data_IF_353063446252
#
_entry.id   IF_353063446252
#
_cell.length_a   1.000
_cell.length_b   1.000
_cell.length_c   1.000
_cell.angle_alpha   90.00
_cell.angle_beta   90.00
_cell.angle_gamma   90.00
#
_symmetry.space_group_name_H-M   'P 1'
#
loop_
_entity.id
_entity.type
_entity.pdbx_description
1 polymer ?
#
# COMPACT_ATOMS: atom_id res chain seq x y z
N UNK A 1 19.71 -56.11 6.43
CA UNK A 1 19.38 -54.44 6.75
C UNK A 1 19.33 -53.95 5.28
N UNK A 2 17.94 -54.30 4.87
CA UNK A 2 17.83 -53.46 3.72
C UNK A 2 17.58 -51.75 3.90
N UNK A 3 18.82 -51.37 3.36
CA UNK A 3 19.00 -49.85 3.07
C UNK A 3 17.80 -48.74 2.29
N UNK A 4 16.66 -48.16 3.27
CA UNK A 4 16.24 -47.44 2.54
C UNK A 4 16.41 -46.82 1.58
N UNK A 5 16.75 -47.10 -0.17
CA UNK A 5 17.15 -45.92 -0.83
C UNK A 5 16.13 -44.92 -1.47
N UNK A 6 15.20 -44.90 -1.00
CA UNK A 6 13.65 -43.92 -1.62
C UNK A 6 13.99 -42.81 -0.17
N UNK A 7 15.52 -41.79 -0.44
CA UNK A 7 15.26 -40.50 0.36
C UNK A 7 14.82 -39.52 -0.74
N UNK A 8 13.46 -39.27 -0.22
CA UNK A 8 12.74 -37.84 -0.94
C UNK A 8 12.87 -37.07 -2.10
N UNK A 9 13.19 -37.30 -3.35
CA UNK A 9 13.54 -36.57 -4.72
C UNK A 9 12.64 -36.05 -4.82
N UNK A 10 11.06 -36.78 -4.26
CA UNK A 10 10.00 -35.70 -4.50
C UNK A 10 9.14 -34.89 -3.87
N UNK A 11 10.17 -33.92 -3.12
CA UNK A 11 10.37 -32.89 -2.64
C UNK A 11 9.35 -32.03 -3.91
N UNK A 12 7.85 -32.05 -4.00
CA UNK A 12 7.36 -31.01 -4.75
C UNK A 12 7.61 -29.97 -4.36
N UNK A 13 8.23 -29.28 -5.20
CA UNK A 13 8.16 -27.68 -5.98
C UNK A 13 7.27 -27.61 -5.30
N UNK A 14 7.11 -26.54 -4.45
CA UNK A 14 5.71 -26.05 -3.78
C UNK A 14 5.43 -25.39 -5.17
N UNK A 15 4.20 -25.18 -5.41
CA UNK A 15 3.75 -24.54 -6.58
C UNK A 15 4.13 -23.06 -6.36
N UNK A 16 4.87 -22.30 -6.57
CA UNK A 16 4.93 -20.94 -6.50
C UNK A 16 3.98 -20.24 -7.05
N UNK A 17 3.18 -20.37 -6.17
CA UNK A 17 1.43 -19.82 -6.57
C UNK A 17 1.88 -18.53 -6.79
N UNK A 18 2.55 -17.71 -7.76
CA UNK A 18 2.55 -16.62 -8.68
C UNK A 18 1.14 -16.27 -7.78
N UNK A 19 1.54 -15.58 -7.25
CA UNK A 19 0.51 -14.14 -6.83
C UNK A 19 0.32 -13.16 -8.04
N UNK A 20 -0.09 -14.04 -9.40
CA UNK A 20 -0.17 -13.62 -10.54
C UNK A 20 -1.79 -12.58 -10.62
N UNK A 21 -1.25 -10.90 -10.72
CA UNK A 21 -1.94 -10.43 -10.82
C UNK A 21 -3.20 -10.58 -11.87
N UNK A 22 -3.83 -11.37 -11.79
CA UNK A 22 -4.75 -11.90 -12.08
C UNK A 22 -5.99 -10.82 -12.20
N UNK A 23 -6.85 -10.24 -13.10
CA UNK A 23 -7.44 -9.80 -13.25
C UNK A 23 -8.85 -10.20 -12.25
N UNK A 24 -8.72 -9.87 -10.96
CA UNK A 24 -9.55 -10.06 -10.33
C UNK A 24 -11.23 -9.69 -10.09
N UNK A 25 -12.34 -10.43 -10.40
CA UNK A 25 -13.31 -9.49 -10.75
C UNK A 25 -13.43 -8.55 -9.73
N UNK A 26 -13.55 -7.15 -10.59
CA UNK A 26 -13.92 -5.64 -9.75
C UNK A 26 -15.27 -6.17 -8.46
N UNK A 27 -14.92 -6.24 -6.71
CA UNK A 27 -16.24 -6.06 -6.46
C UNK A 27 -16.74 -4.92 -6.19
N UNK A 28 -17.89 -5.02 -6.26
CA UNK A 28 -19.33 -3.82 -6.83
C UNK A 28 -19.72 -3.45 -5.05
N UNK A 29 -19.89 -2.70 -4.49
CA UNK A 29 -20.87 -2.84 -2.93
C UNK A 29 -22.50 -3.20 -3.38
N UNK A 30 -22.57 -3.70 -2.67
CA UNK A 30 -24.16 -4.22 -2.26
C UNK A 30 -24.93 -3.15 -1.42
N UNK A 31 -26.20 -3.42 -1.25
CA UNK A 31 -27.06 -2.90 0.23
C UNK A 31 -26.36 -3.24 1.56
N UNK A 32 -26.47 -1.55 1.58
CA UNK A 32 -25.59 -1.84 3.38
C UNK A 32 -24.25 -1.52 3.07
N UNK A 33 -23.51 -1.20 2.39
CA UNK A 33 -22.14 -0.85 1.78
C UNK A 33 -21.92 0.75 1.03
N UNK A 34 -20.46 0.88 1.31
CA UNK A 34 -19.97 2.12 0.68
C UNK A 34 -18.63 1.75 0.66
N UNK A 35 -18.39 3.03 -0.14
CA UNK A 35 -16.99 3.24 -0.64
C UNK A 35 -16.45 4.22 0.68
N UNK A 36 -15.38 3.96 0.60
CA UNK A 36 -14.56 4.96 1.30
C UNK A 36 -13.13 4.94 1.29
N UNK A 37 -12.40 6.43 1.74
CA UNK A 37 -11.01 6.41 1.84
C UNK A 37 -10.10 6.58 3.04
N UNK A 38 -9.14 5.55 3.06
CA UNK A 38 -8.68 6.01 4.25
C UNK A 38 -7.89 6.71 4.33
N UNK A 39 -7.93 7.06 5.85
CA UNK A 39 -7.07 8.96 6.10
C UNK A 39 -5.89 8.83 7.05
N UNK A 40 -6.42 7.74 8.10
CA UNK A 40 -5.12 7.50 9.06
C UNK A 40 -5.43 5.94 9.67
N UNK A 41 -4.11 5.67 10.32
CA UNK A 41 -4.03 4.56 10.78
C UNK A 41 -4.36 4.79 12.29
N UNK A 42 -4.93 4.23 13.18
CA UNK A 42 -5.20 4.43 14.48
C UNK A 42 -4.58 3.77 15.50
N UNK A 43 -4.19 1.94 14.45
CA UNK A 43 -3.67 1.04 15.30
C UNK A 43 -5.05 0.05 16.02
N UNK A 44 -4.47 -0.85 16.62
CA UNK A 44 -5.37 -1.55 17.06
C UNK A 44 -6.83 -2.64 16.07
N UNK A 45 -6.37 -2.47 14.72
CA UNK A 45 -7.56 -2.87 14.02
C UNK A 45 -8.38 -1.92 13.65
N UNK A 46 -7.76 -0.57 14.07
CA UNK A 46 -9.26 0.60 13.86
C UNK A 46 -8.43 1.89 12.66
N UNK A 47 -8.94 2.13 11.78
CA UNK A 47 -8.92 3.16 11.00
C UNK A 47 -9.42 4.37 11.08
N UNK A 48 -9.04 5.89 10.43
CA UNK A 48 -10.13 7.18 10.19
C UNK A 48 -10.55 6.64 8.44
N UNK A 49 -11.21 6.74 8.38
CA UNK A 49 -11.70 6.61 6.74
C UNK A 49 -13.08 7.64 6.92
N UNK A 50 -13.11 8.01 5.34
CA UNK A 50 -14.12 9.38 5.14
C UNK A 50 -14.72 8.28 3.92
N UNK A 51 -15.92 8.39 4.08
CA UNK A 51 -16.97 7.48 3.37
C UNK A 51 -17.91 8.21 2.39
N UNK A 52 -18.02 7.91 1.39
CA UNK A 52 -18.67 8.47 0.32
C UNK A 52 -20.48 8.20 0.11
N UNK A 53 -21.18 8.63 0.16
CA UNK A 53 -22.15 8.76 -0.30
C UNK A 53 -22.47 8.32 -2.04
N UNK A 54 -23.44 7.87 -2.75
CA UNK A 54 -23.63 7.78 -4.00
C UNK A 54 -23.75 9.53 -4.68
N UNK A 55 -23.11 9.60 -5.42
CA UNK A 55 -23.41 10.80 -6.50
C UNK A 55 -24.31 10.82 -6.32
N UNK A 56 -25.24 12.77 -5.94
CA UNK A 56 -26.25 13.52 -6.24
C UNK A 56 -26.36 13.51 -8.06
N UNK A 57 -27.56 14.26 -7.96
CA UNK A 57 -27.77 14.07 -9.70
C UNK A 57 -26.89 15.12 -10.41
N UNK A 58 -26.07 16.00 -9.53
CA UNK A 58 -24.86 16.86 -10.00
C UNK A 58 -23.77 16.41 -10.05
N UNK A 59 -23.24 14.76 -10.06
CA UNK A 59 -22.51 14.05 -9.69
C UNK A 59 -21.44 14.33 -8.44
N UNK A 60 -21.73 15.07 -7.07
CA UNK A 60 -21.20 15.04 -6.27
C UNK A 60 -21.14 14.32 -5.26
N UNK A 61 -20.36 14.17 -4.78
CA UNK A 61 -20.08 12.97 -3.43
C UNK A 61 -20.17 13.63 -2.15
N UNK A 62 -20.99 13.10 -1.12
CA UNK A 62 -20.88 13.64 0.08
C UNK A 62 -20.08 12.95 0.69
N UNK A 63 -19.37 13.02 1.69
CA UNK A 63 -18.75 12.62 2.66
C UNK A 63 -18.56 12.66 4.24
N UNK A 64 -18.82 11.41 4.39
CA UNK A 64 -18.46 11.41 6.26
C UNK A 64 -17.29 10.74 6.99
N UNK A 65 -16.46 11.72 7.87
CA UNK A 65 -15.68 11.04 8.56
C UNK A 65 -16.14 9.93 9.46
N UNK A 66 -15.53 8.51 9.17
CA UNK A 66 -16.16 7.21 10.70
C UNK A 66 -14.85 6.29 10.55
N UNK A 67 -15.05 5.54 11.95
CA UNK A 67 -14.14 4.73 12.45
C UNK A 67 -13.90 3.51 11.62
N UNK A 68 -13.09 3.36 10.60
CA UNK A 68 -13.24 1.57 10.40
C UNK A 68 -12.79 0.64 11.20
N UNK A 69 -13.62 -0.49 11.32
CA UNK A 69 -12.86 -1.47 12.46
C UNK A 69 -12.28 -2.53 11.02
N UNK A 70 -11.22 -2.96 11.17
CA UNK A 70 -10.55 -3.88 10.67
C UNK A 70 -10.83 -5.13 10.62
N UNK A 71 -11.72 -5.95 10.44
CA UNK A 71 -12.34 -7.75 10.41
C UNK A 71 -11.08 -8.18 10.61
N UNK A 72 -10.93 -9.32 11.26
CA UNK A 72 -9.38 -9.99 11.23
C UNK A 72 -9.16 -11.32 10.13
N UNK A 73 -10.64 -11.67 9.34
CA UNK A 73 -9.98 -12.05 8.19
C UNK A 73 -9.70 -11.39 6.88
N UNK A 74 -9.36 -10.14 6.68
CA UNK A 74 -8.88 -9.35 5.92
C UNK A 74 -7.14 -9.20 6.51
N UNK A 75 -7.10 -9.37 7.84
CA UNK A 75 -5.28 -10.11 7.71
C UNK A 75 -4.76 -11.17 7.54
N UNK A 76 -5.92 -12.36 7.64
CA UNK A 76 -5.79 -13.38 7.38
C UNK A 76 -5.33 -13.81 5.79
N UNK A 77 -6.17 -13.14 4.57
CA UNK A 77 -5.89 -12.95 3.00
C UNK A 77 -4.45 -11.95 3.22
N UNK A 78 -3.66 -11.37 4.01
CA UNK A 78 -2.62 -10.55 3.51
C UNK A 78 -2.92 -9.28 3.08
N UNK A 79 -4.19 -8.58 3.03
CA UNK A 79 -4.75 -7.86 2.60
C UNK A 79 -3.95 -6.30 3.67
N UNK A 80 -3.37 -5.79 3.52
CA UNK A 80 -2.97 -4.72 3.48
C UNK A 80 -3.37 -3.51 3.63
N UNK A 81 -3.66 -2.62 4.82
CA UNK A 81 -4.40 -0.89 4.27
C UNK A 81 -3.49 -0.43 5.00
N UNK A 82 -3.76 0.69 3.70
CA UNK A 82 -2.49 1.90 4.37
C UNK A 82 -3.34 2.82 4.04
N UNK A 83 -2.65 4.61 4.30
CA UNK A 83 -3.84 5.10 4.18
C UNK A 83 -3.71 5.72 2.44
N UNK A 84 -4.61 6.52 2.55
CA UNK A 84 -5.02 7.00 0.89
C UNK A 84 -4.91 5.25 0.12
N UNK A 85 -5.66 4.27 0.70
CA UNK A 85 -6.45 2.98 -0.31
C UNK A 85 -8.08 3.31 0.14
N UNK A 86 -8.73 2.86 -0.82
CA UNK A 86 -9.85 2.59 -1.63
C UNK A 86 -10.40 1.45 -0.27
N UNK A 87 -11.36 1.12 0.50
CA UNK A 87 -11.86 0.80 0.97
C UNK A 87 -13.32 0.05 1.02
N UNK A 88 -14.04 -1.05 0.96
CA UNK A 88 -14.96 -1.22 0.93
C UNK A 88 -15.23 -1.36 2.59
N UNK A 89 -16.49 -0.71 2.76
CA UNK A 89 -17.00 -1.07 3.96
C UNK A 89 -18.59 -1.51 4.11
N UNK A 90 -18.66 -2.01 5.35
CA UNK A 90 -20.46 -2.21 5.64
C UNK A 90 -20.21 -1.32 6.58
N UNK A 91 -21.97 -0.32 6.57
CA UNK A 91 -22.61 0.58 7.34
C UNK A 91 -22.97 -0.07 8.67
N UNK A 92 -23.24 0.19 9.73
CA UNK A 92 -23.80 -0.35 10.79
C UNK A 92 -25.11 0.82 11.35
N UNK A 93 -26.04 0.04 11.25
CA UNK A 93 -27.46 0.51 11.12
C UNK A 93 -27.64 0.86 12.89
N UNK A 94 -27.14 0.45 14.07
CA UNK A 94 -26.83 0.78 15.24
C UNK A 94 -25.99 1.97 15.64
N UNK A 95 -24.47 1.65 14.49
CA UNK A 95 -23.43 2.64 14.94
C UNK A 95 -23.30 3.53 14.33
N UNK A 96 -23.97 3.99 13.67
CA UNK A 96 -23.39 5.44 12.26
C UNK A 96 -22.10 5.51 12.46
N UNK A 97 -21.20 6.04 13.42
CA UNK A 97 -20.27 6.72 13.62
C UNK A 97 -18.57 5.45 13.78
N UNK A 98 -19.40 4.12 13.37
CA UNK A 98 -18.32 2.91 13.12
C UNK A 98 -19.11 2.18 11.84
N UNK A 99 -18.00 1.66 11.03
CA UNK A 99 -18.36 0.67 10.09
C UNK A 99 -17.16 -0.16 9.83
N UNK A 100 -17.37 -1.52 9.17
CA UNK A 100 -16.23 -2.85 9.29
C UNK A 100 -15.90 -2.74 8.11
N UNK A 101 -14.48 -2.84 7.94
CA UNK A 101 -13.93 -3.02 6.86
C UNK A 101 -13.93 -4.15 6.32
N UNK A 102 -14.88 -4.46 5.28
CA UNK A 102 -14.74 -5.58 4.24
C UNK A 102 -13.52 -5.87 3.15
N UNK A 103 -13.40 -5.07 2.20
CA UNK A 103 -12.08 -5.33 1.10
C UNK A 103 -11.58 -4.14 1.16
N UNK A 104 -10.07 -3.89 0.66
CA UNK A 104 -9.43 -3.08 -0.03
C UNK A 104 -8.92 -3.16 -0.76
N UNK A 105 -9.19 -2.00 -2.22
CA UNK A 105 -9.01 -2.31 -3.26
C UNK A 105 -7.57 -1.92 -3.78
N UNK A 106 -7.20 -2.38 -4.74
CA UNK A 106 -5.99 -2.29 -5.52
C UNK A 106 -5.83 -1.03 -6.00
N UNK A 107 -4.72 -0.23 -6.65
CA UNK A 107 -4.70 1.26 -6.75
C UNK A 107 -5.45 1.01 -8.27
N UNK A 108 -5.27 -0.33 -9.63
CA UNK A 108 -5.95 -0.25 -10.18
C UNK A 108 -7.45 -0.52 -10.63
N UNK A 109 -7.69 -1.17 -9.49
CA UNK A 109 -9.52 -1.53 -9.06
C UNK A 109 -9.57 -0.04 -8.58
N UNK A 110 -9.21 0.61 -7.73
CA UNK A 110 -9.66 1.91 -7.52
C UNK A 110 -9.60 2.79 -8.96
N UNK A 111 -9.03 2.99 -9.47
CA UNK A 111 -8.93 3.57 -11.06
C UNK A 111 -10.65 3.46 -11.94
N UNK A 112 -10.90 2.36 -11.67
CA UNK A 112 -11.70 1.13 -12.68
C UNK A 112 -12.95 1.58 -11.94
N UNK A 113 -13.16 2.05 -10.20
CA UNK A 113 -14.36 2.07 -10.09
C UNK A 113 -14.98 3.87 -10.31
N UNK A 114 -13.70 4.44 -10.26
CA UNK A 114 -13.32 6.45 -10.66
C UNK A 114 -13.85 6.29 -12.02
N UNK A 115 -13.54 5.32 -12.94
CA UNK A 115 -13.97 5.62 -14.59
C UNK A 115 -15.29 5.71 -14.71
N UNK A 116 -15.82 4.49 -13.39
CA UNK A 116 -17.37 4.26 -13.42
C UNK A 116 -18.01 5.36 -12.81
N UNK A 117 -17.54 6.22 -12.05
CA UNK A 117 -18.06 7.34 -11.10
C UNK A 117 -18.65 6.75 -9.70
N UNK A 118 -17.92 5.78 -9.48
CA UNK A 118 -18.72 5.16 -8.13
C UNK A 118 -18.04 6.10 -7.10
N UNK A 119 -16.71 6.37 -6.78
CA UNK A 119 -15.63 6.93 -5.79
C UNK A 119 -15.11 8.24 -6.88
N UNK A 120 -15.02 9.35 -5.75
CA UNK A 120 -14.83 10.79 -6.10
C UNK A 120 -13.18 10.56 -6.43
N UNK A 121 -13.00 11.72 -7.45
CA UNK A 121 -11.13 11.69 -7.92
C UNK A 121 -10.37 11.76 -6.93
N UNK A 122 -10.81 12.19 -5.66
CA UNK A 122 -9.62 12.39 -4.40
C UNK A 122 -9.36 10.93 -3.64
N UNK A 123 -10.06 9.95 -4.24
CA UNK A 123 -9.29 8.13 -4.06
C UNK A 123 -8.56 8.30 -4.10
N UNK A 124 -8.19 8.71 -6.15
CA UNK A 124 -6.88 8.58 -6.90
C UNK A 124 -5.57 9.06 -6.39
N UNK A 125 -5.86 10.08 -5.27
CA UNK A 125 -4.35 10.95 -4.45
C UNK A 125 -4.11 11.71 -5.31
N UNK A 126 -4.93 12.68 -6.07
CA UNK A 126 -5.04 13.23 -7.44
C UNK A 126 -5.79 14.85 -6.47
N UNK A 127 -4.95 15.03 -5.78
CA UNK A 127 -4.86 16.58 -5.78
C UNK A 127 -3.63 16.74 -6.70
N UNK A 128 -4.81 17.94 -7.57
CA UNK A 128 -4.68 18.28 -9.06
C UNK A 128 -2.96 18.83 -8.97
N UNK A 129 -2.21 17.15 -9.44
CA UNK A 129 -0.64 17.40 -10.33
C UNK A 129 -0.82 16.71 -11.03
N UNK A 130 -0.51 17.73 -12.44
CA UNK A 130 0.02 16.83 -13.67
C UNK A 130 0.44 15.39 -13.60
N UNK A 131 0.11 14.70 -14.31
CA UNK A 131 1.15 13.62 -14.93
C UNK A 131 2.56 13.65 -15.35
N UNK A 132 3.04 14.12 -14.14
CA UNK A 132 4.34 14.01 -14.56
C UNK A 132 5.08 12.79 -14.19
N UNK A 133 5.09 11.81 -14.86
CA UNK A 133 5.99 10.54 -15.75
C UNK A 133 7.10 10.72 -14.54
N UNK A 134 7.03 10.08 -13.34
CA UNK A 134 8.14 10.26 -12.86
C UNK A 134 8.89 8.22 -13.12
N UNK A 135 9.39 8.66 -14.27
CA UNK A 135 10.56 7.70 -14.96
C UNK A 135 11.32 7.49 -13.90
N UNK A 136 11.45 6.71 -12.78
CA UNK A 136 12.17 6.83 -11.52
C UNK A 136 13.83 6.78 -12.54
N UNK A 137 14.42 7.94 -12.56
CA UNK A 137 15.38 8.07 -13.34
C UNK A 137 16.31 7.71 -11.70
N UNK A 138 16.55 6.66 -11.81
CA UNK A 138 17.71 6.30 -10.82
C UNK A 138 19.04 6.41 -11.71
N UNK A 139 19.17 7.58 -11.67
CA UNK A 139 20.99 8.08 -11.92
C UNK A 139 21.64 7.55 -10.45
N UNK A 140 21.91 5.81 -10.23
CA UNK A 140 22.62 5.94 -9.58
C UNK A 140 24.39 6.44 -9.96
N UNK A 141 24.47 7.47 -9.44
CA UNK A 141 25.38 8.50 -9.59
C UNK A 141 26.61 7.83 -8.68
N UNK A 142 27.30 6.68 -9.00
CA UNK A 142 28.55 6.51 -8.31
C UNK A 142 29.78 7.47 -8.21
N UNK A 143 29.92 8.38 -7.03
CA UNK A 143 30.97 9.37 -6.54
C UNK A 143 31.62 8.33 -6.26
N UNK A 144 32.51 7.48 -7.17
CA UNK A 144 34.18 7.85 -6.96
C UNK A 144 34.37 8.34 -6.75
N UNK A 145 34.43 8.65 -4.50
CA UNK A 145 35.32 9.34 -3.88
C UNK A 145 36.96 8.88 -4.20
N UNK A 146 37.66 9.37 -5.09
CA UNK A 146 38.98 8.90 -5.17
C UNK A 146 39.80 9.56 -4.26
N UNK A 147 39.81 8.62 -2.84
CA UNK A 147 40.62 9.43 -1.94
C UNK A 147 42.07 9.29 -2.10
N UNK A 148 42.33 10.84 -2.36
CA UNK A 148 43.76 10.57 -2.97
C UNK A 148 44.54 10.43 -1.04
N UNK A 149 44.87 9.61 -0.57
CA UNK A 149 45.91 9.43 0.24
C UNK A 149 46.98 10.45 -0.13
N UNK A 150 47.24 11.83 0.52
CA UNK A 150 48.30 12.62 0.73
C UNK A 150 48.97 12.36 2.20
N UNK A 151 49.74 11.42 1.92
CA UNK A 151 51.32 10.78 2.64
C UNK A 151 51.89 12.56 3.11
N UNK A 152 51.60 12.93 3.76
CA UNK A 152 52.06 14.14 4.63
C UNK A 152 53.29 13.50 5.48
N UNK A 153 54.72 13.39 4.59
CA UNK A 153 55.46 13.32 5.25
C UNK A 153 55.81 14.49 6.11
N UNK A 154 55.79 14.40 7.35
CA UNK A 154 56.70 15.44 8.38
C UNK A 154 57.84 15.15 8.62
N UNK A 155 58.75 15.97 7.82
CA UNK A 155 59.73 15.93 7.85
C UNK A 155 60.31 16.71 9.63
N UNK A 156 60.67 16.14 10.33
CA UNK A 156 61.23 16.51 11.76
C UNK A 156 62.67 17.14 11.83
N UNK A 157 62.37 18.58 12.07
CA UNK A 157 63.21 19.46 12.05
C UNK A 157 64.19 18.93 13.45
N UNK A 158 65.39 18.46 13.23
CA UNK A 158 65.91 18.44 14.57
C UNK A 158 66.82 19.66 15.00
N UNK A 159 66.32 19.86 16.04
CA UNK A 159 67.13 21.60 16.92
C UNK A 159 68.12 20.89 17.43
N UNK A 160 69.55 20.97 17.22
CA UNK A 160 70.72 21.04 17.90
C UNK A 160 70.79 22.43 18.46
N UNK A 161 70.68 21.53 20.03
CA UNK A 161 71.62 22.90 21.40
C UNK A 161 72.99 22.57 21.02
N UNK A 162 73.68 23.63 20.89
CA UNK A 162 74.81 23.72 21.17
C UNK A 162 75.44 24.28 22.27
#
# INVERSE_FOLDING_TARGET
MPKNKIGGKNFKKGKKGGFGDGERALLEKTEGQAYALVTKLNGNSMINCKVFTDPDSSGNFNSKDVIGVIRPGLKKKRMFINANNVILVCLRDFEPSKVDVVYCYKPHEARKLNKMNKIPDVCLGFSGGTEENQEENNVFQDEETDSEDTDNEETETVVKRG
#
